data_IF_330518149546
#
_entry.id   IF_330518149546
#
_cell.length_a   1.000
_cell.length_b   1.000
_cell.length_c   1.000
_cell.angle_alpha   90.00
_cell.angle_beta   90.00
_cell.angle_gamma   90.00
#
_symmetry.space_group_name_H-M   'P 1'
#
loop_
_entity.id
_entity.type
_entity.pdbx_description
1 polymer ?
#
# COMPACT_ATOMS: atom_id res chain seq x y z
N UNK A 1 -80.48 12.34 44.57
CA UNK A 1 -79.79 13.39 44.32
C UNK A 1 -78.41 12.49 43.59
N UNK A 2 -78.37 11.81 42.57
CA UNK A 2 -77.32 10.46 42.42
C UNK A 2 -76.43 11.58 41.44
N UNK A 3 -74.97 11.72 41.78
CA UNK A 3 -74.03 12.44 41.39
C UNK A 3 -73.08 11.32 40.56
N UNK A 4 -73.38 11.54 39.23
CA UNK A 4 -72.52 10.38 38.18
C UNK A 4 -71.00 10.81 37.88
N UNK A 5 -70.00 9.86 37.95
CA UNK A 5 -68.59 10.48 37.75
C UNK A 5 -68.25 9.57 36.49
N UNK A 6 -67.86 10.64 35.22
CA UNK A 6 -67.49 10.07 34.44
C UNK A 6 -66.20 10.27 34.60
N UNK A 7 -65.15 8.79 34.23
CA UNK A 7 -64.23 8.66 34.66
C UNK A 7 -63.35 8.68 33.09
N UNK A 8 -62.21 9.34 33.03
CA UNK A 8 -61.86 9.74 32.00
C UNK A 8 -60.59 8.95 31.58
N UNK A 9 -60.86 7.70 30.68
CA UNK A 9 -59.71 6.65 30.79
C UNK A 9 -58.32 7.48 29.20
N UNK A 10 -57.43 8.25 30.35
CA UNK A 10 -56.31 8.48 28.99
C UNK A 10 -55.44 6.88 28.97
N UNK A 11 -55.65 6.38 27.14
CA UNK A 11 -55.03 5.45 26.57
C UNK A 11 -53.74 6.25 25.72
N UNK A 12 -52.61 5.67 26.16
CA UNK A 12 -51.70 6.55 26.05
C UNK A 12 -50.93 5.10 25.13
N UNK A 13 -50.91 5.98 23.80
CA UNK A 13 -49.74 5.40 22.78
C UNK A 13 -48.74 5.12 22.96
N UNK A 14 -48.19 4.02 23.47
CA UNK A 14 -46.16 4.11 23.59
C UNK A 14 -46.11 3.66 21.75
N UNK A 15 -45.57 4.99 21.19
CA UNK A 15 -45.00 4.54 19.84
C UNK A 15 -43.05 4.30 20.10
N UNK A 16 -43.25 2.73 20.20
CA UNK A 16 -42.02 2.57 19.72
C UNK A 16 -41.18 2.61 18.91
N UNK A 17 -40.34 3.82 18.92
CA UNK A 17 -39.24 4.00 17.46
C UNK A 17 -38.60 2.48 17.58
N UNK A 18 -38.80 1.44 16.56
CA UNK A 18 -38.13 0.61 16.10
C UNK A 18 -36.50 1.48 15.85
N UNK A 19 -35.52 1.32 15.85
CA UNK A 19 -34.66 1.83 15.28
C UNK A 19 -33.42 0.64 14.42
N UNK A 20 -33.96 0.11 13.67
CA UNK A 20 -33.59 -0.32 12.74
C UNK A 20 -32.03 0.08 12.51
N UNK A 21 -30.76 -0.66 13.02
CA UNK A 21 -29.31 -0.48 12.73
C UNK A 21 -29.23 -1.29 11.43
N UNK A 22 -29.14 -0.01 10.50
CA UNK A 22 -28.79 -0.27 9.27
C UNK A 22 -27.27 -0.95 9.63
N UNK A 23 -27.24 -2.14 9.60
CA UNK A 23 -25.45 -3.11 9.40
C UNK A 23 -25.48 -2.99 7.96
N UNK A 24 -24.31 -2.15 7.73
CA UNK A 24 -23.76 -2.15 6.44
C UNK A 24 -23.30 -3.53 6.00
N UNK A 25 -24.00 -4.16 5.14
CA UNK A 25 -23.40 -5.18 4.80
C UNK A 25 -22.45 -5.69 3.74
N UNK A 26 -21.18 -5.71 4.36
CA UNK A 26 -20.13 -6.11 3.19
C UNK A 26 -20.14 -7.37 2.56
N UNK A 27 -20.19 -7.25 1.20
CA UNK A 27 -19.69 -8.67 0.86
C UNK A 27 -18.39 -8.98 0.09
N UNK A 28 -17.88 -9.85 0.73
CA UNK A 28 -16.57 -10.03 0.14
C UNK A 28 -16.06 -10.98 -0.91
N UNK A 29 -15.47 -10.31 -1.86
CA UNK A 29 -15.43 -11.25 -3.05
C UNK A 29 -13.67 -11.36 -3.35
N UNK A 30 -13.56 -13.02 -3.14
CA UNK A 30 -12.06 -13.03 -3.46
C UNK A 30 -11.85 -13.22 -4.94
N UNK A 31 -11.02 -11.95 -5.56
CA UNK A 31 -10.68 -12.23 -6.93
C UNK A 31 -10.16 -12.88 -7.88
N UNK A 32 -8.93 -12.67 -7.09
CA UNK A 32 -7.43 -13.21 -7.76
C UNK A 32 -6.41 -13.70 -6.56
N UNK A 33 -5.94 -15.15 -6.57
CA UNK A 33 -5.24 -16.17 -5.20
C UNK A 33 -4.06 -16.57 -6.29
N UNK A 34 -3.21 -16.90 -5.37
CA UNK A 34 -1.90 -18.21 -5.71
C UNK A 34 -2.90 -19.61 -5.60
N UNK A 35 -3.57 -19.47 -4.86
CA UNK A 35 -4.15 -20.88 -4.39
C UNK A 35 -5.67 -21.28 -4.85
N UNK A 36 -4.99 -22.60 -6.12
CA UNK A 36 -5.85 -22.84 -7.52
C UNK A 36 -7.44 -23.22 -6.54
N UNK A 37 -8.36 -22.59 -7.42
CA UNK A 37 -9.95 -22.09 -7.08
C UNK A 37 -10.23 -21.80 -5.65
N UNK A 38 -9.49 -20.91 -4.93
CA UNK A 38 -9.24 -19.77 -3.98
C UNK A 38 -10.31 -18.73 -4.20
N UNK A 39 -9.93 -18.29 -5.15
CA UNK A 39 -11.09 -17.29 -6.49
C UNK A 39 -11.48 -17.02 -7.51
N UNK A 40 -11.63 -16.13 -8.17
CA UNK A 40 -12.19 -16.13 -9.84
C UNK A 40 -10.92 -16.28 -10.31
N UNK A 41 -9.84 -16.08 -9.79
CA UNK A 41 -8.38 -16.43 -10.97
C UNK A 41 -7.75 -16.64 -10.02
N UNK A 42 -6.63 -17.68 -10.84
CA UNK A 42 -5.45 -18.15 -10.26
C UNK A 42 -4.31 -17.70 -10.55
N UNK A 43 -3.96 -17.11 -10.11
CA UNK A 43 -2.06 -16.69 -10.61
C UNK A 43 -1.11 -16.64 -9.56
N UNK A 44 -0.42 -18.00 -9.95
CA UNK A 44 0.88 -18.35 -9.43
C UNK A 44 1.98 -17.43 -8.48
N UNK A 45 2.02 -16.18 -9.51
CA UNK A 45 2.68 -15.39 -9.19
C UNK A 45 2.65 -14.47 -7.96
N UNK A 46 1.56 -14.26 -7.52
CA UNK A 46 0.55 -14.06 -6.52
C UNK A 46 1.11 -14.29 -4.88
N UNK A 47 2.48 -14.70 -4.99
CA UNK A 47 3.10 -15.17 -3.23
C UNK A 47 3.28 -13.89 -2.73
N UNK A 48 2.30 -14.42 -1.43
CA UNK A 48 2.72 -12.85 -0.16
C UNK A 48 2.81 -11.87 -1.30
N UNK A 49 1.43 -11.45 -1.32
CA UNK A 49 0.97 -9.84 -1.85
C UNK A 49 1.27 -8.78 -0.58
N UNK A 50 2.10 -7.88 -0.66
CA UNK A 50 1.77 -6.80 0.16
C UNK A 50 1.48 -5.52 0.05
N UNK A 51 2.35 -4.86 -1.20
CA UNK A 51 2.16 -3.34 -1.57
C UNK A 51 0.92 -3.96 -2.62
N UNK A 52 -0.31 -2.34 -2.63
CA UNK A 52 -1.13 -2.62 -3.73
C UNK A 52 -1.31 -1.42 -3.83
N UNK A 53 -1.39 -0.63 -5.47
CA UNK A 53 -1.93 0.64 -5.66
C UNK A 53 -2.18 0.67 -7.19
N UNK A 54 -2.88 1.76 -7.16
CA UNK A 54 -3.73 2.05 -8.66
C UNK A 54 -2.89 3.78 -9.03
N UNK A 55 -2.75 3.96 -10.22
CA UNK A 55 -2.91 4.64 -10.51
C UNK A 55 -4.03 5.57 -11.82
N UNK A 56 -4.15 6.88 -12.04
CA UNK A 56 -5.35 6.93 -12.98
C UNK A 56 -5.07 6.62 -14.37
N UNK A 57 -6.18 6.07 -15.22
CA UNK A 57 -5.42 5.04 -16.33
C UNK A 57 -4.65 3.74 -16.22
N UNK A 58 -4.23 3.58 -14.93
CA UNK A 58 -3.45 2.26 -14.94
C UNK A 58 -4.15 1.02 -14.47
N UNK A 59 -4.20 -0.35 -14.65
CA UNK A 59 -4.07 -1.86 -13.73
C UNK A 59 -4.03 -1.40 -12.63
N UNK A 60 -4.33 -2.00 -11.15
CA UNK A 60 -3.77 -2.46 -10.28
C UNK A 60 -2.72 -2.66 -10.39
N UNK A 61 -1.71 -2.71 -9.59
CA UNK A 61 -0.20 -3.46 -9.32
C UNK A 61 0.40 -3.60 -7.80
N UNK A 62 0.17 -5.25 -7.58
CA UNK A 62 0.82 -5.61 -6.63
C UNK A 62 2.35 -6.39 -6.55
N UNK A 63 2.61 -6.23 -5.16
CA UNK A 63 4.05 -6.21 -5.20
C UNK A 63 3.50 -7.84 -4.69
N UNK A 64 4.46 -8.61 -5.39
CA UNK A 64 4.25 -9.97 -5.01
C UNK A 64 5.62 -10.34 -4.01
N UNK A 65 5.94 -10.69 -2.82
CA UNK A 65 7.18 -9.98 -1.83
C UNK A 65 8.11 -11.76 -2.23
N UNK A 66 7.29 -12.95 -2.28
CA UNK A 66 8.00 -14.10 -2.00
C UNK A 66 8.15 -14.59 -3.88
N UNK A 67 7.37 -14.07 -4.96
CA UNK A 67 7.79 -14.66 -6.07
C UNK A 67 9.00 -13.15 -6.77
N UNK A 68 8.88 -11.59 -6.20
CA UNK A 68 9.90 -11.08 -6.52
C UNK A 68 8.86 -10.57 -7.88
N UNK A 69 8.24 -10.82 -8.18
CA UNK A 69 7.39 -9.89 -8.94
C UNK A 69 6.21 -8.45 -8.51
N UNK A 70 5.91 -7.85 -9.51
CA UNK A 70 5.05 -7.03 -9.76
C UNK A 70 4.17 -7.22 -10.95
N UNK A 71 2.57 -7.86 -10.39
CA UNK A 71 1.57 -8.43 -11.23
C UNK A 71 0.48 -7.36 -11.05
N UNK A 72 0.01 -7.23 -12.48
CA UNK A 72 -1.56 -6.22 -12.55
C UNK A 72 -2.30 -6.94 -12.92
N UNK A 73 -3.37 -6.17 -12.74
CA UNK A 73 -4.79 -6.82 -12.39
C UNK A 73 -5.45 -5.61 -12.83
N UNK A 74 -6.87 -6.02 -13.72
CA UNK A 74 -8.11 -5.23 -13.98
C UNK A 74 -8.97 -5.24 -12.58
N UNK A 75 -9.95 -4.27 -12.86
CA UNK A 75 -10.60 -4.00 -11.92
C UNK A 75 -11.73 -5.15 -11.24
N UNK A 76 -11.68 -6.28 -11.93
CA UNK A 76 -12.54 -7.29 -11.98
C UNK A 76 -11.27 -8.98 -11.42
N UNK A 77 -9.88 -8.51 -11.06
CA UNK A 77 -8.96 -9.38 -10.79
C UNK A 77 -8.66 -10.16 -11.94
N UNK A 78 -8.84 -9.63 -13.63
CA UNK A 78 -8.23 -10.36 -14.59
C UNK A 78 -6.85 -9.87 -14.56
N UNK A 79 -5.74 -10.96 -14.50
CA UNK A 79 -4.54 -10.68 -14.91
C UNK A 79 -4.27 -9.91 -16.33
N UNK A 80 -3.48 -9.28 -16.08
CA UNK A 80 -2.76 -8.37 -17.11
C UNK A 80 -1.54 -9.75 -17.48
N UNK A 81 -1.97 -10.13 -18.82
CA UNK A 81 -0.87 -11.41 -19.12
C UNK A 81 0.67 -10.38 -19.58
N UNK A 82 0.55 -9.65 -20.16
CA UNK A 82 1.14 -8.95 -21.25
C UNK A 82 2.39 -7.76 -20.41
N UNK A 83 1.90 -7.78 -19.24
CA UNK A 83 2.91 -7.03 -18.38
C UNK A 83 3.02 -7.65 -17.09
N UNK A 84 4.17 -8.05 -16.44
CA UNK A 84 4.77 -7.95 -15.47
C UNK A 84 6.10 -7.47 -15.24
N UNK A 85 6.63 -7.21 -13.90
CA UNK A 85 7.65 -6.37 -13.57
C UNK A 85 8.59 -7.38 -12.54
N UNK A 86 10.17 -7.44 -12.91
CA UNK A 86 11.11 -8.19 -12.11
C UNK A 86 11.59 -7.28 -10.88
N UNK A 87 11.37 -6.98 -9.57
CA UNK A 87 11.28 -6.52 -8.97
C UNK A 87 12.77 -7.33 -8.54
N UNK A 88 14.16 -6.17 -8.69
CA UNK A 88 15.54 -7.00 -8.33
C UNK A 88 15.85 -7.03 -6.92
N UNK A 89 16.96 -8.01 -6.52
CA UNK A 89 17.44 -7.44 -5.66
C UNK A 89 18.58 -6.49 -5.16
N UNK A 90 19.09 -6.36 -3.80
CA UNK A 90 20.26 -5.66 -4.10
C UNK A 90 21.24 -5.67 -4.94
N UNK A 91 21.50 -7.00 -5.25
CA UNK A 91 22.88 -7.88 -5.82
C UNK A 91 22.41 -7.08 -7.58
N UNK A 92 21.02 -7.11 -7.97
CA UNK A 92 20.81 -6.57 -9.28
C UNK A 92 20.44 -7.90 -10.22
N UNK A 93 20.39 -9.04 -9.29
CA UNK A 93 20.46 -10.17 -10.23
C UNK A 93 19.00 -11.02 -9.60
N UNK A 94 18.23 -11.60 -10.18
CA UNK A 94 17.43 -11.99 -9.96
C UNK A 94 15.92 -11.20 -9.13
N UNK A 95 14.89 -12.17 -8.70
CA UNK A 95 14.05 -11.70 -8.03
C UNK A 95 14.28 -11.04 -6.66
N UNK A 96 14.48 -9.91 -5.98
CA UNK A 96 13.56 -9.76 -5.05
C UNK A 96 12.42 -9.77 -3.75
N UNK A 97 12.77 -9.11 -2.95
CA UNK A 97 11.45 -9.57 -1.94
C UNK A 97 10.61 -8.01 -1.92
N UNK A 98 9.61 -7.76 -2.76
CA UNK A 98 9.10 -6.53 -2.69
C UNK A 98 8.20 -6.03 -1.79
N UNK A 99 7.74 -4.82 -0.99
CA UNK A 99 6.88 -4.77 -0.01
C UNK A 99 6.20 -3.60 -0.22
N UNK A 100 6.36 -2.50 -0.30
CA UNK A 100 5.28 -1.31 -1.13
C UNK A 100 5.50 -0.70 -2.51
N UNK A 101 4.77 -0.54 -2.31
CA UNK A 101 4.69 0.27 -3.94
C UNK A 101 3.29 1.56 -4.26
N UNK A 102 4.60 2.45 -5.01
CA UNK A 102 3.60 3.54 -4.85
C UNK A 102 3.64 3.72 -6.30
N UNK A 103 2.49 4.85 -6.86
CA UNK A 103 2.68 5.57 -8.16
C UNK A 103 3.19 7.04 -7.93
N UNK A 104 3.79 7.22 -9.09
CA UNK A 104 4.83 8.56 -9.57
C UNK A 104 4.16 9.17 -10.29
N UNK A 105 2.96 10.13 -9.85
CA UNK A 105 2.65 11.11 -10.76
C UNK A 105 3.53 12.53 -11.30
N UNK A 106 4.63 12.25 -10.34
CA UNK A 106 6.02 13.74 -11.12
C UNK A 106 6.86 13.00 -12.57
N UNK A 107 7.51 14.20 -12.65
CA UNK A 107 8.89 13.97 -13.78
C UNK A 107 10.45 13.77 -12.20
N UNK A 108 10.22 13.44 -11.07
CA UNK A 108 10.93 13.55 -10.45
C UNK A 108 10.86 11.78 -10.35
N UNK A 109 12.02 11.51 -9.52
CA UNK A 109 12.32 9.71 -9.46
C UNK A 109 12.59 9.08 -10.67
N UNK A 110 13.90 9.53 -11.42
CA UNK A 110 13.96 9.22 -12.64
C UNK A 110 15.05 7.55 -12.26
N UNK A 111 14.77 7.31 -13.09
CA UNK A 111 15.51 5.58 -13.53
C UNK A 111 16.33 5.66 -14.68
N UNK A 112 17.84 5.88 -15.17
CA UNK A 112 17.86 5.86 -16.73
C UNK A 112 17.59 7.26 -17.57
N UNK A 113 17.34 8.40 -16.58
CA UNK A 113 16.89 9.27 -17.04
C UNK A 113 15.53 9.50 -17.21
N UNK A 114 14.91 8.73 -17.15
CA UNK A 114 13.51 8.45 -17.51
C UNK A 114 12.57 8.52 -15.87
N UNK A 115 11.53 9.13 -16.45
CA UNK A 115 10.84 9.05 -14.80
C UNK A 115 10.01 8.22 -13.93
N UNK A 116 10.32 6.95 -13.59
CA UNK A 116 9.52 6.15 -13.15
C UNK A 116 8.15 6.34 -12.65
N UNK A 117 7.16 5.38 -13.38
CA UNK A 117 5.79 5.80 -12.76
C UNK A 117 5.16 4.30 -11.93
N UNK A 118 6.09 3.43 -11.68
CA UNK A 118 5.87 2.70 -10.28
C UNK A 118 7.53 3.29 -9.42
N UNK A 119 7.07 2.77 -8.08
CA UNK A 119 8.05 2.52 -7.15
C UNK A 119 8.31 1.64 -5.99
N UNK A 120 9.04 0.86 -5.86
CA UNK A 120 9.14 -0.70 -5.15
C UNK A 120 10.51 -0.41 -4.03
N UNK A 121 9.64 -0.72 -2.88
CA UNK A 121 10.78 -0.83 -1.63
C UNK A 121 10.67 -2.31 -1.54
N UNK A 122 11.84 -3.02 -1.02
CA UNK A 122 11.85 -4.59 -0.79
C UNK A 122 12.43 -4.26 0.76
N UNK A 123 12.45 -5.69 0.89
CA UNK A 123 13.09 -6.44 2.60
C UNK A 123 14.86 -6.40 2.66
N UNK A 124 15.47 -6.28 1.01
CA UNK A 124 16.70 -6.63 1.21
C UNK A 124 17.19 -4.86 1.40
N UNK A 125 16.44 -3.67 1.84
CA UNK A 125 16.52 -2.83 2.29
C UNK A 125 17.15 -1.62 0.41
N UNK A 126 16.21 -2.15 -0.53
CA UNK A 126 16.21 -1.09 -1.95
C UNK A 126 15.41 -0.44 -1.90
N UNK A 127 15.35 0.46 -2.71
CA UNK A 127 14.03 1.14 -3.43
C UNK A 127 14.36 1.18 -5.43
N UNK A 128 13.58 0.40 -5.91
CA UNK A 128 13.48 0.21 -7.49
C UNK A 128 12.28 0.74 -8.20
N UNK A 129 12.93 1.76 -9.11
CA UNK A 129 11.97 2.78 -10.20
C UNK A 129 11.61 1.82 -11.80
N UNK A 130 10.34 1.77 -11.77
CA UNK A 130 10.33 1.50 -13.05
C UNK A 130 9.90 2.31 -14.09
N UNK A 131 10.45 2.37 -15.49
CA UNK A 131 10.09 3.46 -16.29
C UNK A 131 10.23 2.56 -17.62
N UNK A 132 9.20 2.23 -18.32
CA UNK A 132 9.11 0.93 -19.52
C UNK A 132 9.60 1.80 -20.20
N UNK A 133 10.53 3.09 -20.75
CA UNK A 133 11.33 3.47 -21.52
C UNK A 133 13.05 3.23 -21.23
N UNK A 134 13.02 2.93 -19.92
CA UNK A 134 14.84 1.97 -19.48
C UNK A 134 14.71 0.87 -19.99
N UNK A 135 13.63 0.27 -18.88
CA UNK A 135 13.24 -1.13 -19.20
C UNK A 135 11.76 -1.68 -19.13
N UNK A 136 11.49 -2.36 -19.71
CA UNK A 136 10.05 -2.63 -19.65
C UNK A 136 9.70 -3.99 -18.80
N UNK A 137 10.70 -4.61 -18.71
CA UNK A 137 9.95 -6.06 -18.10
C UNK A 137 10.82 -6.11 -16.48
N UNK A 138 11.85 -5.17 -16.23
CA UNK A 138 12.05 -4.94 -15.32
C UNK A 138 12.61 -3.59 -14.55
N UNK A 139 12.24 -3.65 -12.98
CA UNK A 139 12.81 -2.33 -12.66
C UNK A 139 14.33 -2.07 -12.02
N UNK A 140 14.32 -1.06 -11.93
CA UNK A 140 15.91 -0.89 -12.05
C UNK A 140 16.26 -0.20 -10.33
N UNK A 141 17.31 -0.82 -9.59
CA UNK A 141 17.69 -0.17 -8.43
C UNK A 141 18.02 1.19 -8.50
N UNK A 142 16.96 2.42 -7.85
CA UNK A 142 17.76 3.21 -7.39
C UNK A 142 18.34 4.14 -6.21
N UNK A 143 18.21 3.05 -5.09
CA UNK A 143 18.73 3.05 -3.65
C UNK A 143 18.75 1.63 -3.48
N UNK A 144 20.20 1.83 -2.84
CA UNK A 144 20.54 0.18 -2.32
C UNK A 144 21.57 0.36 -0.95
N UNK A 145 20.73 0.11 0.05
CA UNK A 145 21.01 0.29 1.84
C UNK A 145 20.83 -0.97 2.35
N UNK A 146 21.43 -1.91 1.79
CA UNK A 146 21.27 -3.35 1.38
C UNK A 146 23.01 -3.47 3.20
N UNK A 147 23.89 -2.64 2.31
CA UNK A 147 25.06 -2.80 3.14
C UNK A 147 24.74 -2.21 4.62
N UNK A 148 23.60 -1.15 4.67
CA UNK A 148 23.33 -0.39 6.22
C UNK A 148 22.36 -1.66 7.11
N UNK A 149 22.23 -2.75 6.61
CA UNK A 149 21.10 -3.44 7.13
C UNK A 149 20.04 -3.41 7.15
N UNK A 150 19.08 -2.39 6.29
CA UNK A 150 17.58 -1.58 5.75
C UNK A 150 17.29 -2.89 5.31
N UNK A 151 15.95 -2.78 5.98
CA UNK A 151 14.34 -3.17 5.64
C UNK A 151 13.27 -2.49 5.83
N UNK A 152 13.49 -2.32 4.51
CA UNK A 152 11.94 -1.80 3.90
C UNK A 152 10.45 -2.56 4.04
N UNK A 153 9.88 -2.49 4.70
CA UNK A 153 8.38 -3.26 4.83
C UNK A 153 7.10 -2.23 4.60
N UNK A 154 7.31 -1.03 4.17
CA UNK A 154 6.39 -0.55 3.43
C UNK A 154 6.78 1.08 2.47
N UNK A 155 6.46 1.97 2.05
CA UNK A 155 6.69 2.39 1.23
C UNK A 155 5.28 3.94 0.70
N UNK A 156 5.62 4.82 1.05
CA UNK A 156 4.96 6.32 0.86
C UNK A 156 5.92 7.35 0.24
N UNK A 157 4.41 8.02 -0.84
CA UNK A 157 5.00 8.92 -1.68
C UNK A 157 3.94 10.14 -1.41
N UNK A 158 4.78 11.41 -1.04
CA UNK A 158 4.22 12.49 -1.53
C UNK A 158 4.70 13.82 -2.21
N UNK A 159 3.44 14.82 -2.48
CA UNK A 159 3.65 15.71 -3.32
C UNK A 159 3.33 16.81 -2.67
N UNK A 160 4.39 17.95 -2.74
CA UNK A 160 4.32 18.89 -2.03
C UNK A 160 5.14 20.28 -2.86
N UNK A 161 4.92 21.52 -2.89
CA UNK A 161 5.56 22.62 -2.87
C UNK A 161 7.26 22.69 -3.33
N UNK A 162 7.71 22.24 -2.79
CA UNK A 162 8.99 21.77 -1.83
C UNK A 162 9.66 20.63 -2.54
N UNK A 163 9.33 19.97 -3.39
CA UNK A 163 9.20 18.71 -3.89
C UNK A 163 9.40 17.55 -3.47
N UNK A 164 8.70 16.49 -3.98
CA UNK A 164 7.85 15.02 -4.05
C UNK A 164 9.07 14.10 -2.70
N UNK A 165 8.43 13.63 -1.78
CA UNK A 165 9.74 12.59 -1.36
C UNK A 165 8.86 11.12 -1.13
N UNK A 166 9.63 10.59 -1.04
CA UNK A 166 9.05 8.91 -0.51
C UNK A 166 9.60 8.91 0.60
N UNK A 167 9.49 7.91 1.47
CA UNK A 167 9.29 7.58 2.70
C UNK A 167 9.14 5.98 3.11
N UNK A 168 10.26 5.26 3.32
CA UNK A 168 10.05 3.77 3.74
C UNK A 168 10.61 3.44 4.89
N UNK A 169 10.09 2.66 5.58
CA UNK A 169 9.24 2.16 7.23
C UNK A 169 10.46 1.29 6.97
N UNK A 170 11.48 1.42 7.48
CA UNK A 170 12.82 0.95 8.02
C UNK A 170 12.55 -0.08 9.02
N UNK A 171 12.22 -1.06 9.04
CA UNK A 171 11.75 -1.99 10.17
C UNK A 171 13.13 -2.29 11.20
N UNK A 172 14.71 -2.56 10.46
CA UNK A 172 15.46 -2.97 11.13
C UNK A 172 16.49 -2.02 11.81
N UNK A 173 16.60 -0.20 11.13
CA UNK A 173 17.21 0.42 11.68
C UNK A 173 15.91 1.63 12.69
N UNK A 174 14.79 0.69 13.03
CA UNK A 174 13.85 1.46 13.48
C UNK A 174 13.36 3.20 13.35
N UNK A 175 13.51 3.69 12.16
CA UNK A 175 13.07 4.65 11.73
C UNK A 175 12.14 4.73 10.01
N UNK A 176 11.90 5.67 9.77
CA UNK A 176 11.36 6.22 8.03
C UNK A 176 12.12 6.47 7.64
N UNK A 177 13.21 6.02 6.38
CA UNK A 177 14.34 6.32 5.73
C UNK A 177 13.27 7.43 4.45
N UNK A 178 13.73 8.66 4.44
CA UNK A 178 13.11 9.72 3.36
C UNK A 178 14.49 9.99 2.27
N UNK A 179 13.72 9.74 0.95
CA UNK A 179 14.30 10.59 -0.26
C UNK A 179 13.74 11.54 -0.87
N UNK A 180 14.80 12.36 -1.48
CA UNK A 180 13.80 13.80 -2.33
C UNK A 180 14.01 13.15 -3.40
N UNK A 181 13.08 13.68 -4.49
CA UNK A 181 13.01 13.31 -6.14
C UNK A 181 13.64 13.17 -6.98
N UNK A 182 15.57 13.31 -6.33
CA UNK A 182 16.54 12.58 -7.03
C UNK A 182 16.70 10.89 -6.13
N UNK A 183 16.29 10.91 -5.13
CA UNK A 183 16.47 9.70 -4.64
C UNK A 183 18.10 10.13 -3.54
N UNK A 184 18.26 11.59 -3.27
CA UNK A 184 19.20 11.46 -2.40
C UNK A 184 18.84 11.06 -0.94
N UNK A 185 18.82 10.74 0.32
CA UNK A 185 18.81 10.52 1.27
C UNK A 185 18.53 12.15 1.67
N UNK A 186 17.25 11.93 2.88
CA UNK A 186 17.41 12.94 3.90
C UNK A 186 17.32 12.41 5.27
N UNK A 187 17.25 13.51 6.30
CA UNK A 187 17.40 13.22 7.81
C UNK A 187 16.26 12.04 7.79
N UNK A 188 16.43 11.22 8.24
CA UNK A 188 15.53 9.99 8.38
C UNK A 188 14.30 10.50 9.94
N UNK A 189 13.17 10.50 10.19
CA UNK A 189 12.07 10.31 10.64
C UNK A 189 12.14 9.50 11.67
N UNK A 190 12.68 9.72 13.35
CA UNK A 190 12.50 8.42 14.04
C UNK A 190 11.76 8.63 15.22
N UNK A 191 10.55 7.65 16.16
CA UNK A 191 9.76 8.22 16.86
C UNK A 191 10.15 8.01 18.26
N UNK A 192 10.78 8.61 19.18
CA UNK A 192 11.47 8.43 20.69
C UNK A 192 10.15 7.71 21.37
N UNK A 193 8.66 7.87 21.31
CA UNK A 193 8.03 7.80 22.16
C UNK A 193 7.55 6.04 21.55
N UNK A 194 7.52 5.69 20.30
CA UNK A 194 7.29 4.16 20.77
C UNK A 194 7.73 2.88 21.48
N UNK A 195 7.42 2.10 21.84
CA UNK A 195 7.92 1.28 22.81
C UNK A 195 8.55 0.37 22.34
N UNK A 196 9.78 0.28 22.99
CA UNK A 196 10.52 -0.94 22.72
C UNK A 196 10.37 -2.14 22.75
N UNK A 197 10.72 -2.70 21.69
CA UNK A 197 10.01 -4.19 20.39
C UNK A 197 9.44 -3.85 19.07
N UNK A 198 8.96 -2.57 19.08
CA UNK A 198 8.16 -1.95 17.93
C UNK A 198 8.82 -1.28 17.07
N UNK A 199 9.03 -1.38 15.98
CA UNK A 199 9.54 -0.64 14.76
C UNK A 199 8.50 -0.30 13.38
N UNK A 200 8.78 0.58 12.45
CA UNK A 200 8.15 1.49 10.99
C UNK A 200 7.74 0.22 10.65
N UNK A 201 6.51 -0.07 10.43
CA UNK A 201 6.06 -1.62 9.37
C UNK A 201 5.25 -0.46 7.91
N UNK A 202 4.18 -0.43 8.43
CA UNK A 202 3.29 0.04 7.18
C UNK A 202 3.39 1.41 7.11
N UNK A 203 3.15 2.07 5.98
CA UNK A 203 3.33 3.56 6.05
C UNK A 203 2.57 3.49 4.84
N UNK A 204 1.96 5.21 4.80
CA UNK A 204 1.12 5.55 3.89
C UNK A 204 0.86 6.99 3.82
N UNK A 205 0.63 7.57 2.66
CA UNK A 205 0.42 9.17 2.49
C UNK A 205 -1.46 9.52 2.53
N UNK A 206 -2.20 9.75 2.91
CA UNK A 206 -3.71 9.96 3.23
C UNK A 206 -3.60 11.48 3.68
N UNK A 207 -4.11 12.22 2.52
CA UNK A 207 -4.20 13.73 2.26
C UNK A 207 -3.29 14.15 2.51
N UNK A 208 -2.11 14.16 2.21
CA UNK A 208 -1.05 15.30 2.40
C UNK A 208 -0.89 14.85 3.74
N UNK A 209 -0.52 13.69 4.94
CA UNK A 209 -0.10 13.45 5.47
C UNK A 209 0.23 12.27 5.79
N UNK A 210 1.48 11.80 5.93
CA UNK A 210 2.36 10.31 6.12
C UNK A 210 1.76 9.51 7.66
N UNK A 211 1.31 8.68 7.63
CA UNK A 211 0.63 8.12 9.02
C UNK A 211 1.94 6.78 8.43
N UNK A 212 2.22 6.13 9.62
CA UNK A 212 3.14 5.19 9.95
C UNK A 212 2.49 4.30 11.05
N UNK A 213 2.20 2.59 11.06
CA UNK A 213 1.97 1.63 11.81
C UNK A 213 3.38 1.28 12.50
N UNK A 214 3.19 1.00 13.84
CA UNK A 214 4.37 -0.14 14.55
C UNK A 214 4.03 -1.40 14.36
N UNK A 215 4.93 -2.23 14.23
CA UNK A 215 4.69 -3.88 14.87
C UNK A 215 5.86 -4.29 15.62
#
# INVERSE_FOLDING_TARGET
MQRHRIGLACLGFALMLATTAASAQYRLTNLSSNQVKAARHDDPLLVNAWGLVHAPGSPWWVSDNNSGWATLYDADGNLIQQLKVLIPTAGENGPGSPTGVVANGSKEFQVQGWPSIFLFATLDGTISGWAPQSNFNDAIVAVNNSSQGAVYTGLAITSNPSGNRIYAADMANNEVAVFDGNFNPLPPITNPLVPAGFAPFGIRDIGGMVYVTYA
#
